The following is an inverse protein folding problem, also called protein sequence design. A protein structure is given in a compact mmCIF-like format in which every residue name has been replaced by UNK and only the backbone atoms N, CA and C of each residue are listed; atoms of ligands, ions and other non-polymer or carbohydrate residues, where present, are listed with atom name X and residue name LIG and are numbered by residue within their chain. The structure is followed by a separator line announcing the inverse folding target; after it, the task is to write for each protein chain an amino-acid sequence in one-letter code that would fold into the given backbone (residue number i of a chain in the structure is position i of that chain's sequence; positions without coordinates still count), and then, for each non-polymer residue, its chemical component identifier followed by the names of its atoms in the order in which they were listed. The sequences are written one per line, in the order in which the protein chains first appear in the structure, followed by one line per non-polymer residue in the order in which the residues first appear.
data_IF_164358329397
#
_entry.id   IF_164358329397
#
_cell.length_a   1.000
_cell.length_b   1.000
_cell.length_c   1.000
_cell.angle_alpha   90.00
_cell.angle_beta   90.00
_cell.angle_gamma   90.00
#
_symmetry.space_group_name_H-M   'P 1'
#
loop_
_entity.id
_entity.type
_entity.pdbx_description
1 polymer ?
#
# COMPACT_ATOMS: atom_id res chain seq x y z
N UNK A 1 12.83 6.13 -13.98
CA UNK A 1 13.02 5.46 -12.81
C UNK A 1 12.67 3.57 -13.11
N UNK A 2 13.14 3.04 -12.57
CA UNK A 2 12.18 2.00 -12.36
C UNK A 2 11.08 1.48 -12.20
N UNK A 3 10.27 1.25 -12.91
CA UNK A 3 8.93 1.16 -12.00
C UNK A 3 9.16 0.36 -11.36
N UNK A 4 8.54 0.25 -10.11
CA UNK A 4 8.34 -1.29 -8.97
C UNK A 4 7.43 -2.23 -9.66
N UNK A 5 8.13 -3.39 -9.51
CA UNK A 5 7.34 -4.38 -9.97
C UNK A 5 6.13 -4.80 -8.28
N UNK A 6 5.12 -4.01 -8.38
CA UNK A 6 4.30 -4.55 -7.21
C UNK A 6 3.80 -5.91 -7.26
N UNK A 7 3.96 -6.58 -8.24
CA UNK A 7 3.67 -8.55 -8.20
C UNK A 7 4.50 -8.86 -7.35
N UNK A 8 5.68 -8.73 -6.87
CA UNK A 8 7.04 -9.28 -6.02
C UNK A 8 6.49 -8.73 -4.31
N UNK A 9 5.27 -8.16 -4.41
CA UNK A 9 5.23 -7.47 -2.57
C UNK A 9 4.11 -7.94 -1.91
N UNK A 10 4.03 -8.96 -0.78
CA UNK A 10 2.47 -9.92 -1.04
C UNK A 10 2.11 -9.01 0.08
N UNK A 11 2.29 -8.16 0.41
CA UNK A 11 1.32 -7.01 1.24
C UNK A 11 0.22 -6.57 0.10
N UNK A 12 0.54 -6.33 -1.25
CA UNK A 12 -0.50 -5.77 -1.99
C UNK A 12 -1.04 -6.72 -2.89
N UNK A 13 -2.42 -6.44 -3.87
CA UNK A 13 -3.24 -7.06 -5.01
C UNK A 13 -3.65 -6.66 -5.54
N UNK A 14 -3.25 -6.77 -7.08
CA UNK A 14 -4.39 -6.07 -8.03
C UNK A 14 -5.10 -7.45 -8.47
N UNK A 15 -6.31 -7.34 -8.66
CA UNK A 15 -7.77 -7.75 -8.98
C UNK A 15 -8.60 -7.70 -9.94
N UNK A 16 -8.69 -8.45 -11.10
CA UNK A 16 -10.03 -7.53 -12.26
C UNK A 16 -10.82 -7.13 -11.35
N UNK A 17 -11.52 -5.88 -12.18
CA UNK A 17 -12.61 -5.64 -11.55
C UNK A 17 -13.00 -4.86 -9.65
N UNK A 18 -11.70 -5.21 -9.00
CA UNK A 18 -11.44 -4.16 -7.89
C UNK A 18 -10.63 -3.39 -7.82
N UNK A 19 -11.58 -2.39 -7.59
CA UNK A 19 -11.10 -0.80 -7.78
C UNK A 19 -10.32 -0.58 -9.20
N UNK A 20 -10.72 -1.26 -10.04
CA UNK A 20 -10.21 -1.62 -11.69
C UNK A 20 -9.15 -1.72 -11.88
N UNK A 21 -8.52 -2.60 -10.92
CA UNK A 21 -7.25 -3.83 -10.75
C UNK A 21 -5.91 -2.87 -10.46
N UNK A 22 -6.25 -1.78 -9.95
CA UNK A 22 -5.11 -1.19 -9.11
C UNK A 22 -4.70 -1.79 -7.72
N UNK A 23 -3.38 -0.96 -7.36
CA UNK A 23 -2.53 -2.13 -6.61
C UNK A 23 -3.74 -1.92 -5.56
N UNK A 24 -4.12 -2.49 -4.50
CA UNK A 24 -4.92 -2.41 -3.40
C UNK A 24 -3.76 -3.21 -1.89
N UNK A 25 -3.91 -2.35 -0.88
CA UNK A 25 -3.37 -3.39 0.46
C UNK A 25 -4.29 -4.91 0.09
N UNK A 26 -3.63 -6.05 0.21
CA UNK A 26 -4.82 -7.63 0.06
C UNK A 26 -5.32 -7.37 1.28
N UNK A 27 -6.75 -7.90 0.53
CA UNK A 27 -7.57 -8.38 1.31
C UNK A 27 -8.61 -7.14 1.45
N UNK A 28 -8.25 -5.75 1.30
CA UNK A 28 -8.48 -4.46 1.44
C UNK A 28 -9.24 -4.10 0.30
N UNK A 29 -10.04 -2.53 -0.01
CA UNK A 29 -9.83 -1.86 -1.09
C UNK A 29 -9.06 -0.61 -1.16
N UNK A 30 -8.56 -0.59 -0.15
CA UNK A 30 -7.29 0.97 0.36
C UNK A 30 -5.89 0.45 -1.11
N UNK A 31 -6.04 1.44 -1.76
CA UNK A 31 -5.38 1.69 -2.86
C UNK A 31 -3.77 1.32 -1.86
N UNK A 32 -2.49 1.34 -2.58
CA UNK A 32 -1.40 1.33 -1.84
C UNK A 32 -1.09 3.20 -1.97
N UNK A 33 -1.05 3.34 -3.13
CA UNK A 33 -1.05 4.95 -3.90
C UNK A 33 -1.52 5.95 -2.40
N UNK A 34 -2.84 5.74 -1.93
CA UNK A 34 -3.36 6.56 -0.95
C UNK A 34 -2.77 6.72 0.43
N UNK A 35 -2.13 5.88 1.22
CA UNK A 35 -1.29 5.37 2.33
C UNK A 35 0.30 6.27 1.70
N UNK A 36 0.31 6.35 0.51
CA UNK A 36 1.82 7.35 0.06
C UNK A 36 1.60 8.52 0.23
N UNK A 37 -0.01 8.86 -0.35
CA UNK A 37 -0.11 10.70 -0.54
C UNK A 37 -0.37 10.75 1.16
N UNK A 38 -1.45 9.98 2.14
CA UNK A 38 -1.21 10.59 3.35
C UNK A 38 0.25 10.71 3.92
N UNK A 39 0.76 9.51 3.87
CA UNK A 39 2.11 9.73 4.53
C UNK A 39 3.21 11.18 4.01
N UNK A 40 2.57 11.56 2.96
CA UNK A 40 3.68 13.04 2.24
C UNK A 40 3.05 13.95 2.53
N UNK A 41 1.52 14.02 3.08
CA UNK A 41 0.74 14.78 3.24
C UNK A 41 1.31 15.28 4.96
N UNK A 42 1.91 14.68 5.55
CA UNK A 42 2.27 14.58 7.10
C UNK A 42 1.42 13.27 8.39
N UNK A 43 0.27 12.69 7.49
CA UNK A 43 -0.08 12.00 8.43
C UNK A 43 1.10 10.36 8.69
N UNK A 44 0.45 10.50 10.00
CA UNK A 44 1.28 9.17 11.04
C UNK A 44 0.80 7.53 10.41
N UNK A 45 1.84 6.96 10.33
CA UNK A 45 1.27 5.48 10.02
C UNK A 45 0.07 5.19 11.11
N UNK A 46 0.06 6.06 12.62
CA UNK A 46 -1.41 5.32 13.17
C UNK A 46 -2.45 6.36 12.77
N UNK A 47 -2.39 7.48 12.03
CA UNK A 47 -3.30 7.84 11.85
C UNK A 47 -3.92 7.41 10.38
N UNK A 48 -3.24 6.79 9.39
CA UNK A 48 -3.18 5.80 8.53
C UNK A 48 -4.19 4.46 9.02
N UNK A 49 -3.56 3.78 10.26
CA UNK A 49 -4.17 2.68 10.40
C UNK A 49 -6.04 3.00 11.10
N UNK A 50 -5.76 4.02 11.46
CA UNK A 50 -7.42 4.65 12.11
C UNK A 50 -8.34 4.68 10.82
N UNK A 51 -7.81 5.28 9.97
CA UNK A 51 -8.59 5.74 8.58
C UNK A 51 -9.32 4.96 7.38
N UNK A 52 -8.11 3.74 7.41
CA UNK A 52 -8.28 2.29 6.36
C UNK A 52 -8.11 1.75 6.89
N UNK A 53 -8.74 0.39 6.29
CA UNK A 53 -8.51 -1.10 7.06
C UNK A 53 -7.65 -1.74 6.64
N UNK A 54 -6.30 -1.24 6.71
CA UNK A 54 -4.61 -2.07 6.73
C UNK A 54 -4.39 -1.86 7.94
N UNK A 55 -3.61 -3.23 8.26
CA UNK A 55 -2.49 -2.93 9.23
C UNK A 55 -1.22 -2.52 9.06
N UNK A 56 0.02 -2.79 10.31
CA UNK A 56 0.83 -2.19 10.71
C UNK A 56 1.94 -2.67 10.00
N UNK A 57 1.65 -3.89 9.91
CA UNK A 57 2.67 -5.00 8.98
C UNK A 57 2.21 -4.60 7.25
N UNK A 58 1.28 -4.62 7.27
CA UNK A 58 1.36 -3.92 5.69
C UNK A 58 1.66 -2.98 5.39
N UNK A 59 1.20 -1.80 5.94
CA UNK A 59 2.12 -0.88 5.75
C UNK A 59 3.90 -0.55 5.77
N UNK A 60 4.29 -1.42 6.89
CA UNK A 60 5.55 -1.52 6.81
C UNK A 60 6.06 -2.11 5.62
N UNK A 61 5.00 -3.39 5.34
CA UNK A 61 5.82 -4.22 4.18
C UNK A 61 5.99 -3.46 2.58
N UNK A 62 4.69 -2.80 2.51
CA UNK A 62 4.74 -1.43 1.68
C UNK A 62 6.32 -0.88 0.86
N UNK A 63 6.46 0.03 2.27
CA UNK A 63 7.16 0.89 2.68
C UNK A 63 8.79 0.27 2.53
N UNK A 64 8.89 -1.30 2.97
CA UNK A 64 10.37 -1.81 2.76
C UNK A 64 10.31 -2.24 1.43
N UNK A 65 8.98 -2.52 0.83
CA UNK A 65 9.64 -2.61 -0.50
C UNK A 65 9.19 -1.71 -1.34
N UNK A 66 9.31 -0.70 -1.43
CA UNK A 66 9.22 0.62 -2.05
C UNK A 66 10.60 1.09 -2.02
N UNK A 67 11.25 0.35 -0.99
CA UNK A 67 12.86 1.61 -0.54
C UNK A 67 13.47 0.67 -0.75
N UNK A 68 13.08 -1.02 -1.61
CA UNK A 68 14.01 -1.72 -1.90
C UNK A 68 14.86 -2.25 -0.75
N UNK A 69 14.22 -2.63 0.43
CA UNK A 69 14.55 -3.28 1.19
C UNK A 69 13.68 -4.63 2.07
N UNK A 70 12.80 -4.94 1.03
CA UNK A 70 12.00 -5.86 0.94
C UNK A 70 12.95 -7.32 0.65
#
# INVERSE_FOLDING_TARGET
MASLDWSQCPAVESVPGKVSGVWVFKGTRTPAAIVFENLEDGMTIDEVLDQFPVTREQVRAVVEFAAGRA
#
